data_IF_878162675195
#
_entry.id   IF_878162675195
#
_cell.length_a   1.000
_cell.length_b   1.000
_cell.length_c   1.000
_cell.angle_alpha   90.00
_cell.angle_beta   90.00
_cell.angle_gamma   90.00
#
_symmetry.space_group_name_H-M   'P 1'
#
loop_
_entity.id
_entity.type
_entity.pdbx_description
1 polymer ?
#
# COMPACT_ATOMS: atom_id res chain seq x y z
N UNK A 1 17.26 16.76 2.53
CA UNK A 1 17.41 15.43 1.61
C UNK A 1 18.89 15.70 0.80
N UNK A 2 19.29 14.30 1.19
CA UNK A 2 20.76 14.28 0.46
C UNK A 2 20.93 14.41 -1.13
N UNK A 3 21.99 14.15 -1.52
CA UNK A 3 21.95 14.56 -3.23
C UNK A 3 21.10 12.99 -3.88
N UNK A 4 21.58 11.96 -3.38
CA UNK A 4 21.22 10.92 -3.65
C UNK A 4 19.49 10.74 -4.12
N UNK A 5 19.13 10.70 -2.68
CA UNK A 5 17.77 11.11 -2.77
C UNK A 5 17.03 12.36 -3.84
N UNK A 6 17.74 13.38 -4.04
CA UNK A 6 17.22 14.32 -5.02
C UNK A 6 17.48 13.71 -6.34
N UNK A 7 18.76 13.21 -6.76
CA UNK A 7 18.37 11.98 -7.90
C UNK A 7 17.54 11.49 -7.83
N UNK A 8 17.48 10.62 -7.40
CA UNK A 8 16.30 9.33 -7.15
C UNK A 8 14.82 9.87 -7.48
N UNK A 9 14.87 10.62 -6.53
CA UNK A 9 13.19 11.62 -6.96
C UNK A 9 12.77 12.47 -8.25
N UNK A 10 14.26 12.90 -8.90
CA UNK A 10 14.29 13.17 -9.92
C UNK A 10 13.99 12.03 -11.28
N UNK A 11 14.68 10.92 -10.90
CA UNK A 11 14.49 10.06 -11.98
C UNK A 11 13.50 9.65 -11.80
N UNK A 12 13.11 8.99 -10.41
CA UNK A 12 11.58 8.39 -10.03
C UNK A 12 10.28 9.10 -10.74
N UNK A 13 10.89 10.91 -10.98
CA UNK A 13 8.99 11.79 -11.67
C UNK A 13 9.59 11.78 -13.07
N UNK A 14 10.46 11.73 -13.38
CA UNK A 14 10.77 11.77 -14.82
C UNK A 14 10.33 10.25 -15.87
N UNK A 15 10.39 8.62 -14.75
CA UNK A 15 9.66 7.57 -15.08
C UNK A 15 8.18 8.17 -14.99
N UNK A 16 7.49 8.83 -13.94
CA UNK A 16 5.74 8.84 -14.27
C UNK A 16 5.37 9.69 -15.52
N UNK A 17 5.93 10.87 -15.28
CA UNK A 17 5.89 11.93 -16.23
C UNK A 17 5.66 10.87 -17.65
N UNK A 18 6.97 10.26 -17.88
CA UNK A 18 7.18 9.38 -19.69
C UNK A 18 5.71 8.65 -20.02
N UNK A 19 5.93 7.88 -17.86
CA UNK A 19 4.52 6.99 -18.27
C UNK A 19 2.97 7.75 -18.53
N UNK A 20 2.82 8.77 -18.16
CA UNK A 20 1.91 9.60 -18.51
C UNK A 20 1.60 9.84 -19.96
N UNK A 21 2.58 10.72 -20.40
CA UNK A 21 2.92 10.32 -22.03
C UNK A 21 2.29 9.64 -22.70
N UNK A 22 3.07 8.25 -22.53
CA UNK A 22 2.44 7.43 -23.06
C UNK A 22 1.06 6.56 -22.79
N UNK A 23 0.67 6.63 -22.13
CA UNK A 23 -0.89 6.13 -21.53
C UNK A 23 -1.81 7.10 -21.88
N UNK A 24 -1.62 8.29 -22.09
CA UNK A 24 -2.14 9.38 -23.10
C UNK A 24 -2.96 8.96 -24.05
N UNK A 25 -2.00 8.09 -24.52
CA UNK A 25 -1.99 7.54 -26.16
C UNK A 25 -2.20 6.50 -26.38
N UNK A 26 -2.48 5.87 -25.63
CA UNK A 26 -3.02 4.37 -24.98
C UNK A 26 -4.74 4.02 -24.61
N UNK A 27 -5.48 3.01 -25.23
CA UNK A 27 -6.78 2.82 -25.06
C UNK A 27 -6.13 1.54 -23.07
N UNK A 28 -7.32 2.58 -22.27
CA UNK A 28 -7.18 1.87 -20.85
C UNK A 28 -7.67 0.84 -21.14
N UNK A 29 -6.45 -0.20 -20.73
CA UNK A 29 -6.92 -1.76 -20.48
C UNK A 29 -8.53 -2.71 -20.42
N UNK A 30 -9.57 -3.53 -20.89
CA UNK A 30 -10.21 -3.82 -20.45
C UNK A 30 -10.49 -5.16 -20.02
N UNK A 31 -11.27 -5.24 -18.72
CA UNK A 31 -10.79 -6.37 -18.16
C UNK A 31 -12.09 -7.45 -18.32
N UNK A 32 -11.97 -8.35 -19.02
CA UNK A 32 -13.15 -8.99 -19.71
C UNK A 32 -13.04 -10.14 -18.49
N UNK A 33 -14.50 -10.27 -18.05
CA UNK A 33 -14.79 -11.88 -17.81
C UNK A 33 -14.44 -13.13 -17.95
N UNK A 34 -14.30 -13.33 -19.48
CA UNK A 34 -13.72 -14.76 -19.62
C UNK A 34 -12.33 -14.71 -19.40
N UNK A 35 -11.08 -13.55 -18.98
CA UNK A 35 -9.59 -13.72 -18.46
C UNK A 35 -10.14 -14.19 -17.32
N UNK A 36 -10.91 -13.54 -16.42
CA UNK A 36 -11.00 -13.96 -15.11
C UNK A 36 -11.44 -15.33 -14.59
N UNK A 37 -12.01 -15.78 -15.10
CA UNK A 37 -12.78 -17.13 -15.12
C UNK A 37 -11.51 -18.28 -15.71
N UNK A 38 -10.50 -18.01 -16.65
CA UNK A 38 -9.89 -18.78 -16.91
C UNK A 38 -8.90 -18.95 -15.96
N UNK A 39 -8.82 -18.86 -14.72
CA UNK A 39 -8.10 -19.36 -13.91
C UNK A 39 -8.86 -20.44 -13.38
N UNK A 40 -10.28 -20.82 -13.06
CA UNK A 40 -10.41 -21.58 -12.75
C UNK A 40 -11.03 -23.49 -13.60
N UNK A 41 -10.36 -22.76 -15.07
CA UNK A 41 -10.40 -23.65 -16.20
C UNK A 41 -8.85 -24.23 -16.42
N UNK A 42 -7.86 -23.23 -16.29
CA UNK A 42 -6.11 -23.24 -16.88
C UNK A 42 -5.50 -23.50 -15.45
N UNK A 43 -5.47 -22.36 -14.75
CA UNK A 43 -4.57 -21.56 -13.74
C UNK A 43 -3.72 -20.60 -14.18
N UNK A 44 -4.36 -19.96 -15.15
CA UNK A 44 -3.45 -19.09 -15.78
C UNK A 44 -4.60 -17.90 -15.09
N UNK A 45 -3.76 -17.00 -14.31
CA UNK A 45 -4.36 -15.66 -13.89
C UNK A 45 -3.42 -14.52 -14.55
N UNK A 46 -2.16 -14.65 -15.06
CA UNK A 46 -1.85 -13.47 -15.97
C UNK A 46 -2.27 -12.88 -16.83
N UNK A 47 -2.89 -13.22 -17.85
CA UNK A 47 -3.96 -12.49 -18.61
C UNK A 47 -4.82 -10.86 -18.24
N UNK A 48 -5.78 -11.56 -16.85
CA UNK A 48 -6.21 -10.78 -16.46
C UNK A 48 -5.40 -9.93 -15.39
N UNK A 49 -4.84 -10.73 -14.34
CA UNK A 49 -3.86 -9.81 -14.30
C UNK A 49 -2.92 -8.48 -14.72
N UNK A 50 -2.48 -8.82 -16.05
CA UNK A 50 -2.04 -7.81 -16.61
C UNK A 50 -3.10 -6.74 -17.01
N UNK A 51 -4.00 -7.17 -17.45
CA UNK A 51 -4.83 -5.70 -17.60
C UNK A 51 -5.58 -5.29 -16.40
N UNK A 52 -5.39 -5.86 -15.70
CA UNK A 52 -5.86 -4.80 -13.79
C UNK A 52 -4.65 -4.12 -13.62
N UNK A 53 -3.27 -4.95 -13.23
CA UNK A 53 -2.10 -3.80 -13.04
C UNK A 53 -2.48 -2.78 -13.99
N UNK A 54 -2.50 -3.08 -15.34
CA UNK A 54 -2.21 -1.71 -16.48
C UNK A 54 -3.49 -0.52 -15.70
N UNK A 55 -4.72 -1.36 -15.72
CA UNK A 55 -5.31 -0.38 -14.84
C UNK A 55 -4.96 0.83 -13.57
N UNK A 56 -3.96 -0.44 -12.93
CA UNK A 56 -3.59 0.20 -11.54
C UNK A 56 -2.64 1.33 -12.01
N UNK A 57 -1.97 1.26 -13.27
CA UNK A 57 -0.83 2.02 -13.43
C UNK A 57 -1.57 3.48 -13.64
N UNK A 58 -2.41 3.10 -14.56
CA UNK A 58 -3.17 4.35 -15.23
C UNK A 58 -3.80 5.07 -13.89
N UNK A 59 -4.20 5.00 -12.89
CA UNK A 59 -4.55 5.23 -11.40
C UNK A 59 -3.34 5.69 -10.65
N UNK A 60 -2.39 4.82 -10.56
CA UNK A 60 -1.32 5.70 -9.87
C UNK A 60 -0.54 6.74 -10.56
N UNK A 61 -0.33 6.48 -11.79
CA UNK A 61 0.47 7.46 -12.64
C UNK A 61 -0.87 9.19 -13.05
N UNK A 62 -1.86 9.13 -12.77
CA UNK A 62 -2.47 9.97 -13.36
C UNK A 62 -2.91 10.54 -11.56
N UNK A 63 -2.55 9.75 -10.73
CA UNK A 63 -3.35 10.28 -8.99
C UNK A 63 -2.20 10.86 -8.67
N UNK A 64 -1.13 10.72 -9.03
CA UNK A 64 0.29 11.68 -8.80
C UNK A 64 0.15 12.79 -9.67
N UNK A 65 0.37 12.98 -10.72
CA UNK A 65 0.75 13.77 -11.62
C UNK A 65 -0.74 14.41 -11.28
N UNK A 66 -2.01 14.17 -10.92
CA UNK A 66 -2.87 15.29 -10.38
C UNK A 66 -2.44 15.87 -9.02
N UNK A 67 -2.18 15.15 -8.76
CA UNK A 67 -1.46 15.60 -7.20
C UNK A 67 -0.53 16.86 -6.79
N UNK A 68 0.33 16.29 -7.65
CA UNK A 68 1.78 17.11 -7.56
C UNK A 68 1.65 18.24 -8.89
N UNK A 69 1.34 18.26 -9.90
CA UNK A 69 0.90 19.44 -11.15
C UNK A 69 -0.50 19.85 -10.84
N UNK A 70 -1.02 19.11 -10.38
CA UNK A 70 -2.75 19.88 -10.34
C UNK A 70 -2.95 20.06 -12.23
N UNK A 71 -2.62 20.04 -13.21
CA UNK A 71 -3.04 20.05 -14.80
C UNK A 71 -4.65 19.21 -14.80
N UNK A 72 -5.11 20.33 -15.10
CA UNK A 72 -6.47 19.76 -15.65
C UNK A 72 -6.25 18.39 -16.51
N UNK A 73 -5.55 18.05 -17.65
CA UNK A 73 -5.42 16.88 -18.57
C UNK A 73 -5.59 15.91 -18.00
N UNK A 74 -4.71 15.66 -16.20
CA UNK A 74 -4.56 14.86 -15.82
C UNK A 74 -5.51 14.18 -14.56
N UNK A 75 -6.19 15.31 -13.99
CA UNK A 75 -7.13 15.42 -13.46
C UNK A 75 -8.69 14.58 -14.36
N UNK A 76 -8.58 15.05 -15.78
CA UNK A 76 -9.43 14.26 -16.70
C UNK A 76 -9.71 12.80 -16.82
N UNK A 77 -7.99 12.92 -17.22
CA UNK A 77 -7.38 11.31 -17.03
C UNK A 77 -8.12 10.34 -15.47
N UNK A 78 -7.84 11.04 -14.38
CA UNK A 78 -7.85 10.41 -13.20
C UNK A 78 -9.36 10.36 -13.35
N UNK A 79 -10.16 11.31 -13.35
CA UNK A 79 -11.72 11.11 -13.04
C UNK A 79 -12.18 9.95 -14.22
N UNK A 80 -11.76 9.56 -15.70
CA UNK A 80 -12.15 8.53 -16.49
C UNK A 80 -11.73 7.36 -15.62
N UNK A 81 -10.00 7.05 -15.38
CA UNK A 81 -9.34 6.03 -14.41
C UNK A 81 -10.57 5.36 -13.11
N UNK A 82 -10.59 6.43 -12.47
CA UNK A 82 -11.71 6.16 -11.57
C UNK A 82 -13.37 5.66 -11.66
N UNK A 83 -13.68 5.79 -12.81
CA UNK A 83 -14.98 5.57 -13.10
C UNK A 83 -14.77 4.45 -13.78
N UNK A 84 -13.88 3.87 -14.72
CA UNK A 84 -13.57 2.57 -14.80
C UNK A 84 -13.68 1.62 -13.70
N UNK A 85 -12.72 1.88 -12.97
CA UNK A 85 -12.58 1.15 -11.77
C UNK A 85 -13.67 1.06 -10.64
N UNK A 86 -14.89 1.49 -10.55
CA UNK A 86 -15.68 1.58 -9.80
C UNK A 86 -17.01 1.06 -10.98
N UNK A 87 -16.59 0.87 -12.29
CA UNK A 87 -17.29 -0.10 -13.23
C UNK A 87 -16.96 -1.51 -13.26
N UNK A 88 -15.73 -2.27 -12.77
CA UNK A 88 -14.98 -2.78 -12.88
C UNK A 88 -15.68 -4.58 -11.74
N UNK A 89 -16.30 -5.29 -12.48
CA UNK A 89 -17.12 -6.39 -11.92
C UNK A 89 -16.50 -6.68 -10.48
N UNK A 90 -15.35 -7.71 -10.14
CA UNK A 90 -14.43 -7.99 -9.46
C UNK A 90 -13.38 -7.17 -8.85
N UNK A 91 -13.02 -6.91 -7.93
CA UNK A 91 -11.89 -5.64 -7.39
C UNK A 91 -10.46 -6.99 -6.66
N UNK A 92 -11.25 -8.16 -6.48
CA UNK A 92 -10.49 -9.31 -5.90
C UNK A 92 -9.56 -10.08 -7.12
N UNK A 93 -8.67 -10.37 -7.21
CA UNK A 93 -8.12 -11.62 -8.51
C UNK A 93 -8.46 -12.70 -8.46
N UNK A 94 -8.71 -13.43 -9.62
CA UNK A 94 -9.04 -14.36 -9.60
C UNK A 94 -8.64 -15.66 -8.92
N UNK A 95 -6.98 -15.48 -8.33
CA UNK A 95 -6.49 -16.76 -7.74
C UNK A 95 -6.79 -16.14 -6.41
N UNK A 96 -7.73 -15.56 -5.76
CA UNK A 96 -8.17 -15.10 -4.47
C UNK A 96 -8.91 -14.97 -4.10
N UNK A 97 -9.95 -15.76 -5.12
CA UNK A 97 -11.56 -16.28 -4.79
C UNK A 97 -12.18 -17.29 -4.73
N UNK A 98 -13.25 -17.93 -4.39
CA UNK A 98 -13.28 -19.01 -4.45
C UNK A 98 -14.69 -19.48 -5.42
N UNK A 99 -13.95 -20.18 -6.32
CA UNK A 99 -15.12 -19.87 -7.47
C UNK A 99 -16.52 -21.18 -6.94
N UNK A 100 -16.74 -21.84 -6.31
CA UNK A 100 -17.20 -22.69 -5.74
C UNK A 100 -18.34 -21.97 -5.19
N UNK A 101 -17.67 -20.43 -4.40
CA UNK A 101 -18.93 -19.72 -3.32
C UNK A 101 -18.53 -18.41 -4.00
N UNK A 102 -18.53 -18.16 -5.43
CA UNK A 102 -18.11 -16.53 -5.79
C UNK A 102 -18.44 -15.31 -5.36
N UNK A 103 -17.94 -14.37 -4.24
CA UNK A 103 -18.63 -13.48 -4.46
C UNK A 103 -17.90 -12.12 -4.69
N UNK A 104 -18.42 -11.45 -5.57
CA UNK A 104 -17.68 -10.37 -6.20
C UNK A 104 -17.37 -9.30 -5.09
N UNK A 105 -17.90 -9.61 -3.85
CA UNK A 105 -17.58 -8.54 -2.77
C UNK A 105 -16.90 -8.82 -1.93
N UNK A 106 -15.49 -9.98 -2.20
CA UNK A 106 -14.52 -10.62 -1.80
C UNK A 106 -13.41 -9.31 -1.47
N UNK A 107 -12.93 -9.59 -0.27
CA UNK A 107 -11.99 -8.66 0.38
C UNK A 107 -10.46 -9.36 0.21
N UNK A 108 -9.97 -9.08 -0.90
CA UNK A 108 -8.49 -9.68 -0.61
C UNK A 108 -7.66 -8.28 -0.65
N UNK A 109 -6.05 -8.58 -0.97
CA UNK A 109 -5.25 -7.45 -1.08
C UNK A 109 -5.79 -6.40 -1.98
N UNK A 110 -5.96 -6.95 -3.01
CA UNK A 110 -5.99 -5.96 -3.97
C UNK A 110 -7.63 -4.86 -3.94
N UNK A 111 -8.97 -5.80 -3.82
CA UNK A 111 -9.87 -5.36 -3.01
C UNK A 111 -9.85 -4.29 -2.35
N UNK A 112 -8.83 -4.41 -1.25
CA UNK A 112 -8.77 -3.81 -0.12
C UNK A 112 -7.88 -2.56 -0.46
N UNK A 113 -6.50 -2.67 -1.21
CA UNK A 113 -5.73 -1.85 -1.91
C UNK A 113 -6.75 -1.00 -2.76
N UNK A 114 -7.57 -1.47 -3.56
CA UNK A 114 -8.61 -0.03 -4.70
C UNK A 114 -9.50 0.36 -3.89
N UNK A 115 -9.76 -0.02 -2.22
CA UNK A 115 -10.83 1.18 -1.93
C UNK A 115 -10.12 1.93 -1.18
N UNK A 116 -8.79 1.54 -0.50
CA UNK A 116 -7.83 2.72 0.01
C UNK A 116 -7.44 4.09 -0.73
N UNK A 117 -6.69 3.67 -1.94
CA UNK A 117 -6.81 3.85 -3.08
C UNK A 117 -7.38 4.99 -3.44
N UNK A 118 -8.21 4.49 -4.21
CA UNK A 118 -10.03 5.41 -4.42
C UNK A 118 -10.09 6.57 -3.30
N UNK A 119 -10.28 5.97 -2.03
CA UNK A 119 -10.57 6.99 -1.17
C UNK A 119 -9.53 8.01 -0.87
N UNK A 120 -8.26 7.77 -0.49
CA UNK A 120 -6.99 8.29 -0.17
C UNK A 120 -6.86 9.57 -1.64
N UNK A 121 -7.10 9.07 -2.67
CA UNK A 121 -7.53 9.66 -3.92
C UNK A 121 -8.22 11.05 -3.91
N UNK A 122 -9.61 10.35 -3.52
CA UNK A 122 -10.46 11.25 -2.94
C UNK A 122 -10.35 12.68 -1.90
N UNK A 123 -9.64 12.23 -0.75
CA UNK A 123 -9.45 12.92 0.30
C UNK A 123 -8.32 14.12 -0.22
N UNK A 124 -7.11 14.06 -1.09
CA UNK A 124 -6.44 14.35 -1.57
C UNK A 124 -6.99 15.61 -2.77
N UNK A 125 -7.66 14.98 -3.29
CA UNK A 125 -8.26 15.48 -4.89
C UNK A 125 -9.79 15.94 -4.84
N UNK A 126 -10.44 15.07 -4.14
CA UNK A 126 -11.99 15.40 -4.26
C UNK A 126 -12.52 17.15 -4.88
N UNK A 127 -11.88 17.57 -4.25
CA UNK A 127 -12.69 19.41 -4.12
C UNK A 127 -12.16 19.18 -5.90
N UNK A 128 -11.04 18.56 -6.95
CA UNK A 128 -11.01 18.82 -7.94
C UNK A 128 -11.21 18.26 -9.15
N UNK A 129 -12.13 17.02 -8.40
CA UNK A 129 -13.02 15.84 -9.25
C UNK A 129 -14.03 16.36 -9.43
N UNK A 130 -15.01 15.56 -10.79
CA UNK A 130 -16.12 15.86 -10.91
C UNK A 130 -17.04 15.39 -9.69
N UNK A 131 -17.64 16.05 -9.07
CA UNK A 131 -18.94 15.22 -8.11
C UNK A 131 -19.44 14.07 -7.60
N UNK A 132 -19.62 13.90 -9.23
CA UNK A 132 -20.14 12.40 -9.12
C UNK A 132 -19.25 11.13 -9.46
N UNK A 133 -18.06 11.30 -9.70
CA UNK A 133 -17.20 10.42 -10.37
C UNK A 133 -16.49 10.48 -8.27
N UNK A 134 -16.22 11.89 -7.56
CA UNK A 134 -16.41 11.38 -6.34
C UNK A 134 -17.24 10.51 -5.22
N UNK A 135 -18.91 10.48 -5.47
CA UNK A 135 -20.21 10.63 -5.32
C UNK A 135 -19.91 8.43 -5.47
N UNK A 136 -19.49 8.25 -7.28
CA UNK A 136 -19.78 6.44 -7.18
C UNK A 136 -18.44 6.32 -6.31
N UNK A 137 -17.14 6.80 -6.65
CA UNK A 137 -16.14 6.28 -5.37
C UNK A 137 -16.71 5.93 -4.32
N UNK A 138 -17.07 6.86 -3.63
CA UNK A 138 -18.09 6.71 -2.13
C UNK A 138 -18.78 5.35 -1.98
N UNK A 139 -19.59 5.63 -2.72
CA UNK A 139 -20.35 4.17 -2.53
C UNK A 139 -20.28 3.07 -3.40
N UNK A 140 -19.36 2.98 -4.35
CA UNK A 140 -18.61 1.50 -4.47
C UNK A 140 -17.89 1.04 -2.79
N UNK A 141 -16.80 2.19 -2.70
CA UNK A 141 -15.94 1.19 -1.68
C UNK A 141 -16.71 1.34 -0.21
N UNK A 142 -17.98 2.18 0.07
CA UNK A 142 -18.69 1.69 0.82
C UNK A 142 -19.70 0.36 0.88
N UNK A 143 -20.00 0.07 -0.70
CA UNK A 143 -20.60 -0.79 -0.89
C UNK A 143 -20.06 -2.34 -0.59
N UNK A 144 -18.63 -2.39 -1.51
CA UNK A 144 -17.75 -3.53 -1.26
C UNK A 144 -16.90 -3.41 -0.66
N UNK A 145 -17.02 -2.54 0.35
CA UNK A 145 -15.24 -2.81 1.52
C UNK A 145 -16.17 -2.43 2.49
N UNK A 146 -16.26 -1.75 3.14
CA UNK A 146 -16.24 -0.73 4.45
C UNK A 146 -17.67 -1.72 4.80
N UNK A 147 -18.70 -1.69 4.42
CA UNK A 147 -20.18 -2.26 4.67
C UNK A 147 -19.82 -3.73 5.11
N UNK A 148 -19.14 -4.81 3.96
CA UNK A 148 -19.46 -6.16 4.05
C UNK A 148 -18.14 -6.42 5.45
N UNK A 149 -17.49 -5.44 5.42
CA UNK A 149 -16.43 -5.87 6.97
C UNK A 149 -16.86 -5.34 8.16
N UNK A 150 -17.65 -4.17 8.04
CA UNK A 150 -18.29 -3.62 9.60
C UNK A 150 -19.43 -4.60 10.05
N UNK A 151 -20.37 -5.60 8.69
CA UNK A 151 -21.39 -6.19 8.92
C UNK A 151 -21.01 -7.56 9.25
N UNK A 152 -19.96 -7.68 8.56
CA UNK A 152 -19.42 -9.57 8.95
C UNK A 152 -19.08 -10.03 10.41
N UNK A 153 -19.01 -11.43 10.64
CA UNK A 153 -18.82 -12.09 12.13
C UNK A 153 -17.06 -11.87 12.33
N UNK A 154 -16.70 -12.05 12.71
CA UNK A 154 -14.77 -11.55 13.10
C UNK A 154 -14.54 -13.39 13.39
N UNK A 155 -13.83 -13.72 12.40
CA UNK A 155 -13.05 -12.85 10.51
C UNK A 155 -13.74 -12.83 10.19
N UNK A 156 -13.41 -11.65 9.69
CA UNK A 156 -14.29 -10.99 8.09
C UNK A 156 -13.46 -12.58 6.91
N UNK A 157 -12.36 -12.93 7.02
CA UNK A 157 -11.54 -13.92 5.99
C UNK A 157 -10.57 -14.33 6.97
N UNK A 158 -9.92 -15.27 6.37
CA UNK A 158 -8.66 -15.74 7.51
C UNK A 158 -7.65 -14.84 7.49
N UNK A 159 -6.99 -13.91 6.74
CA UNK A 159 -6.22 -13.11 6.69
C UNK A 159 -6.41 -11.98 8.14
N UNK A 160 -7.80 -11.97 8.54
CA UNK A 160 -7.61 -10.95 9.35
C UNK A 160 -7.11 -11.49 10.84
N UNK A 161 -6.86 -12.90 10.92
CA UNK A 161 -6.19 -13.70 12.13
C UNK A 161 -4.92 -14.18 11.78
N UNK A 162 -4.50 -13.87 10.52
CA UNK A 162 -3.00 -14.69 9.98
C UNK A 162 -1.85 -13.46 10.68
N UNK A 163 -0.99 -14.37 10.82
CA UNK A 163 0.50 -13.61 10.83
C UNK A 163 1.48 -13.37 9.67
N UNK A 164 0.86 -13.46 8.41
CA UNK A 164 2.02 -12.83 7.42
C UNK A 164 1.08 -11.44 6.82
N UNK A 165 1.89 -11.08 5.98
CA UNK A 165 1.82 -9.65 5.14
C UNK A 165 0.21 -9.12 4.98
N UNK A 166 -0.50 -10.34 5.03
CA UNK A 166 -1.95 -10.25 4.44
C UNK A 166 -3.21 -9.42 5.54
N UNK A 167 -2.22 -9.89 6.91
CA UNK A 167 -2.96 -9.39 7.26
C UNK A 167 -2.96 -7.64 7.69
N UNK A 168 -1.50 -7.62 7.50
CA UNK A 168 -0.92 -6.10 7.53
C UNK A 168 -1.79 -5.28 6.18
N UNK A 169 -1.94 -5.83 5.13
CA UNK A 169 -1.93 -5.12 3.67
C UNK A 169 -4.15 -4.67 4.05
N UNK A 170 -4.42 -6.19 4.16
CA UNK A 170 -5.81 -5.36 4.00
C UNK A 170 -6.57 -4.99 4.99
N UNK A 171 -5.60 -5.47 6.36
CA UNK A 171 -6.57 -4.61 7.56
C UNK A 171 -6.37 -2.80 7.19
N UNK A 172 -5.10 -2.65 6.69
CA UNK A 172 -4.08 -1.27 7.24
C UNK A 172 -5.25 -0.57 6.09
N UNK A 173 -5.38 -1.24 4.60
CA UNK A 173 -6.17 -0.98 3.81
C UNK A 173 -7.13 -0.39 4.03
N UNK A 174 -8.11 -1.59 4.45
CA UNK A 174 -9.07 -1.33 4.87
C UNK A 174 -9.73 0.09 6.35
N UNK A 175 -8.66 -0.27 7.25
CA UNK A 175 -8.82 0.90 8.30
C UNK A 175 -8.25 1.90 8.08
N UNK A 176 -7.76 2.75 6.19
CA UNK A 176 -7.57 3.94 6.00
C UNK A 176 -8.57 3.90 5.22
N UNK A 177 -9.20 3.70 4.61
CA UNK A 177 -10.11 3.54 3.82
C UNK A 177 -11.39 4.03 4.85
N UNK A 178 -11.67 3.40 5.94
CA UNK A 178 -12.67 3.65 6.57
C UNK A 178 -12.47 5.26 7.41
N UNK A 179 -10.93 5.52 7.35
CA UNK A 179 -10.83 6.87 8.07
C UNK A 179 -10.84 8.02 6.99
N UNK A 180 -10.42 7.92 5.87
CA UNK A 180 -10.98 8.82 4.82
C UNK A 180 -12.49 8.89 4.55
N UNK A 181 -13.12 7.94 4.31
CA UNK A 181 -14.53 7.72 3.87
C UNK A 181 -15.32 8.97 5.27
N UNK A 182 -15.44 8.32 6.85
CA UNK A 182 -15.51 9.26 7.53
C UNK A 182 -15.57 10.66 7.76
N UNK A 183 -14.09 11.33 7.24
CA UNK A 183 -13.61 12.58 6.98
C UNK A 183 -14.66 13.11 5.90
N UNK A 184 -14.94 12.29 4.81
CA UNK A 184 -15.06 12.59 3.72
C UNK A 184 -16.71 12.92 4.11
N UNK A 185 -17.64 11.74 4.75
CA UNK A 185 -18.96 12.15 5.71
C UNK A 185 -18.58 13.81 6.30
N UNK A 186 -17.76 13.84 7.20
CA UNK A 186 -17.97 15.19 7.99
C UNK A 186 -17.60 16.37 7.12
N UNK A 187 -16.81 16.31 6.31
CA UNK A 187 -16.23 17.79 5.60
C UNK A 187 -17.45 17.89 4.46
N UNK A 188 -18.04 16.89 3.77
CA UNK A 188 -18.87 16.99 2.63
C UNK A 188 -20.57 17.27 3.92
N UNK A 189 -20.88 17.26 5.03
CA UNK A 189 -21.77 17.33 5.90
C UNK A 189 -23.28 16.40 4.73
N UNK A 190 -22.75 14.78 4.96
CA UNK A 190 -23.56 14.34 4.18
C UNK A 190 -24.07 13.33 5.16
N UNK A 191 -25.03 12.61 5.10
CA UNK A 191 -25.79 11.99 6.21
C UNK A 191 -24.90 10.08 5.90
N UNK A 192 -24.40 9.42 6.52
CA UNK A 192 -23.36 8.22 6.14
C UNK A 192 -24.62 7.26 5.66
N UNK A 193 -24.01 6.06 5.18
CA UNK A 193 -24.60 5.27 4.88
C UNK A 193 -25.62 4.80 5.41
N UNK A 194 -27.06 4.13 5.32
CA UNK A 194 -27.66 3.60 6.54
C UNK A 194 -27.53 2.10 6.84
N UNK A 195 -26.60 1.46 5.74
CA UNK A 195 -25.82 0.15 6.50
C UNK A 195 -25.02 0.26 7.26
N UNK A 196 -24.49 0.93 7.29
CA UNK A 196 -23.12 1.42 8.31
C UNK A 196 -24.38 1.45 9.66
N UNK A 197 -23.47 0.37 10.62
CA UNK A 197 -24.09 0.42 12.40
C UNK A 197 -23.64 1.84 12.65
N UNK A 198 -24.06 2.28 13.98
CA UNK A 198 -23.87 3.44 14.92
C UNK A 198 -22.10 2.65 15.48
N UNK A 199 -21.58 3.61 15.44
CA UNK A 199 -19.67 3.57 16.00
C UNK A 199 -19.31 2.59 15.12
N UNK A 200 -19.50 2.52 13.41
CA UNK A 200 -18.79 1.71 12.24
C UNK A 200 -17.43 2.13 12.22
N UNK A 201 -17.07 3.15 12.44
CA UNK A 201 -15.42 3.42 12.07
C UNK A 201 -14.49 3.15 13.60
N UNK A 202 -14.92 3.37 14.58
CA UNK A 202 -14.60 3.00 15.86
C UNK A 202 -14.17 1.13 15.73
N UNK A 203 -15.14 0.66 15.20
CA UNK A 203 -15.28 -0.70 15.21
C UNK A 203 -14.18 -2.13 14.05
N UNK A 204 -14.35 -0.77 12.76
CA UNK A 204 -13.07 -1.09 12.46
C UNK A 204 -11.91 -0.90 12.61
N UNK A 205 -11.69 0.03 13.34
CA UNK A 205 -10.28 0.59 13.94
C UNK A 205 -9.67 -0.46 14.59
N UNK A 206 -10.53 -0.93 15.81
CA UNK A 206 -10.33 -1.69 16.52
C UNK A 206 -10.15 -3.36 16.04
N UNK A 207 -10.78 -3.75 14.65
CA UNK A 207 -10.62 -5.09 14.45
C UNK A 207 -9.64 -5.12 13.59
N UNK A 208 -9.56 -3.81 12.96
CA UNK A 208 -7.62 -3.15 12.15
C UNK A 208 -6.60 -3.27 12.91
N UNK A 209 -6.69 -3.13 14.50
CA UNK A 209 -5.34 -2.78 15.17
C UNK A 209 -5.47 -4.27 15.77
N UNK A 210 -6.99 -5.16 15.61
CA UNK A 210 -5.77 -6.45 16.37
C UNK A 210 -5.52 -7.03 14.98
N UNK A 211 -5.58 -7.45 14.23
CA UNK A 211 -5.37 -7.58 12.76
C UNK A 211 -4.03 -7.33 12.73
N UNK A 212 -3.74 -5.72 12.39
CA UNK A 212 -2.08 -5.27 12.67
C UNK A 212 -1.42 -5.99 14.15
N UNK A 213 -2.13 -6.28 15.11
CA UNK A 213 -1.29 -6.77 16.22
C UNK A 213 -0.54 -8.70 15.56
N UNK A 214 -1.99 -9.44 15.27
CA UNK A 214 -1.64 -10.48 14.35
C UNK A 214 -0.41 -10.38 13.51
N UNK A 215 -0.26 -9.61 12.58
CA UNK A 215 0.53 -9.24 11.54
C UNK A 215 1.89 -9.13 12.37
N UNK A 216 2.29 -8.08 13.82
CA UNK A 216 3.24 -7.98 14.14
C UNK A 216 4.05 -8.98 15.03
N UNK A 217 2.75 -10.07 15.53
CA UNK A 217 3.20 -11.22 16.27
C UNK A 217 3.38 -12.56 15.03
N UNK A 218 3.98 -11.98 14.16
CA UNK A 218 4.21 -13.33 12.89
C UNK A 218 5.59 -12.51 13.12
N UNK A 219 6.24 -11.48 12.74
CA UNK A 219 7.64 -11.10 13.33
C UNK A 219 8.15 -11.80 14.18
N UNK A 220 9.27 -12.27 13.77
CA UNK A 220 10.20 -12.98 15.00
C UNK A 220 10.32 -11.81 16.19
N UNK A 221 11.06 -11.91 17.54
CA UNK A 221 11.64 -11.37 18.20
C UNK A 221 12.22 -10.13 18.12
N UNK A 222 13.47 -10.97 17.34
CA UNK A 222 14.36 -9.70 16.64
C UNK A 222 13.78 -9.01 16.03
N UNK A 223 12.89 -8.55 15.41
CA UNK A 223 12.17 -8.41 14.18
C UNK A 223 12.69 -8.69 12.61
N UNK A 224 12.76 -9.95 12.76
CA UNK A 224 12.98 -10.60 11.61
C UNK A 224 11.87 -11.07 11.17
N UNK A 225 11.34 -10.90 9.57
CA UNK A 225 10.35 -11.03 8.16
C UNK A 225 10.60 -12.64 7.94
N UNK A 226 10.13 -13.30 8.38
CA UNK A 226 10.74 -14.42 7.81
C UNK A 226 10.17 -14.60 6.62
N UNK A 227 9.64 -14.03 5.80
CA UNK A 227 8.95 -14.08 4.67
C UNK A 227 10.19 -13.14 3.27
N UNK A 228 10.94 -12.94 3.95
CA UNK A 228 11.45 -12.06 3.61
C UNK A 228 11.36 -10.73 2.94
N UNK A 229 12.48 -9.58 2.60
CA UNK A 229 12.65 -8.24 2.33
C UNK A 229 11.65 -7.78 1.33
N UNK A 230 10.76 -8.46 0.27
CA UNK A 230 9.77 -7.59 -0.59
C UNK A 230 8.44 -7.80 0.31
N UNK A 231 8.37 -9.05 1.12
CA UNK A 231 6.79 -8.98 1.62
C UNK A 231 7.27 -8.23 3.44
N UNK A 232 8.36 -7.84 3.86
CA UNK A 232 8.89 -6.83 4.98
C UNK A 232 7.98 -5.74 4.24
N UNK A 233 8.49 -4.91 3.07
CA UNK A 233 8.00 -4.02 2.60
C UNK A 233 6.67 -3.65 2.48
N UNK A 234 6.16 -4.80 2.25
CA UNK A 234 4.59 -4.33 1.37
C UNK A 234 3.73 -4.65 2.80
N UNK A 235 4.33 -5.77 3.68
CA UNK A 235 3.62 -5.61 4.79
C UNK A 235 3.41 -3.97 5.96
N UNK A 236 4.98 -3.85 5.81
CA UNK A 236 5.12 -2.56 6.38
C UNK A 236 4.92 -1.69 5.70
N UNK A 237 4.73 -1.26 4.33
CA UNK A 237 4.20 -0.13 3.71
C UNK A 237 2.32 0.11 4.36
N UNK A 238 1.41 -0.56 4.54
CA UNK A 238 0.03 -0.36 4.97
C UNK A 238 0.60 -0.62 6.23
N UNK A 239 0.89 -1.30 6.91
CA UNK A 239 1.37 -0.84 8.30
C UNK A 239 1.65 0.37 8.86
N UNK A 240 2.57 1.03 8.64
CA UNK A 240 3.13 2.05 8.45
C UNK A 240 1.98 3.76 8.11
N UNK A 241 1.27 3.26 7.25
CA UNK A 241 0.29 3.94 5.95
C UNK A 241 -0.92 4.18 7.16
N UNK A 242 -1.54 3.04 7.57
CA UNK A 242 -2.43 2.96 8.72
C UNK A 242 -2.03 3.95 10.20
N UNK A 243 -0.85 3.16 10.30
CA UNK A 243 0.25 3.53 11.76
C UNK A 243 -0.59 5.35 11.34
N UNK A 244 0.64 6.28 10.31
CA UNK A 244 0.34 7.48 10.52
C UNK A 244 -1.44 7.93 10.42
N UNK A 245 -2.52 7.31 9.43
CA UNK A 245 -3.23 8.16 9.26
C UNK A 245 -4.19 7.72 10.54
N UNK A 246 -3.92 6.51 11.18
CA UNK A 246 -4.32 6.67 13.13
C UNK A 246 -4.00 7.61 13.57
N UNK A 247 -2.76 7.90 13.56
CA UNK A 247 -1.84 9.26 14.49
C UNK A 247 -2.16 10.56 14.28
N UNK A 248 -2.68 10.75 12.70
CA UNK A 248 -3.29 12.17 12.21
C UNK A 248 -4.73 12.08 12.70
N UNK A 249 -5.78 10.97 12.54
CA UNK A 249 -7.20 10.95 12.96
C UNK A 249 -7.31 11.27 14.26
N UNK A 250 -6.28 10.87 15.28
CA UNK A 250 -6.57 10.41 17.02
C UNK A 250 -5.53 11.99 17.51
N UNK A 251 -4.93 12.96 16.59
CA UNK A 251 -4.31 14.06 17.17
C UNK A 251 -3.52 13.48 17.82
N UNK A 252 -2.59 12.08 17.66
CA UNK A 252 -1.24 11.77 18.38
C UNK A 252 -2.25 10.97 19.23
N UNK A 253 -3.60 10.83 19.88
CA UNK A 253 -3.23 9.52 21.02
C UNK A 253 -3.15 8.32 21.12
N UNK A 254 -3.22 7.87 19.75
CA UNK A 254 -3.14 6.14 19.27
C UNK A 254 -2.15 6.42 18.10
N UNK A 255 -0.87 5.97 18.96
CA UNK A 255 0.36 5.69 17.56
C UNK A 255 1.04 4.34 18.04
N UNK A 256 0.75 3.61 16.70
CA UNK A 256 1.28 2.04 16.68
C UNK A 256 2.84 2.06 17.06
N UNK A 257 3.31 2.82 16.37
CA UNK A 257 4.55 3.13 15.86
C UNK A 257 5.83 2.86 17.11
N UNK A 258 4.98 3.18 18.45
CA UNK A 258 5.06 3.30 19.84
C UNK A 258 5.31 1.65 20.70
N UNK A 259 4.88 0.70 19.43
CA UNK A 259 4.96 -0.92 20.14
C UNK A 259 6.15 -1.19 20.23
N UNK A 260 6.61 -2.09 21.54
CA UNK A 260 8.08 -2.35 21.56
C UNK A 260 8.73 -2.89 20.36
N UNK A 261 7.76 -3.79 19.40
CA UNK A 261 8.64 -4.95 18.53
C UNK A 261 8.58 -3.81 17.23
N UNK A 262 8.14 -3.10 17.39
CA UNK A 262 8.35 -2.09 15.73
C UNK A 262 9.50 -1.31 15.35
N UNK A 263 10.43 -1.26 16.57
CA UNK A 263 11.46 -0.57 16.13
C UNK A 263 12.34 -2.12 15.74
N UNK A 264 12.33 -3.02 16.24
CA UNK A 264 13.14 -4.36 16.51
C UNK A 264 13.02 -4.31 14.03
N UNK A 265 11.90 -4.00 14.33
CA UNK A 265 11.51 -4.68 12.72
C UNK A 265 11.57 -3.79 12.05
N UNK A 266 11.51 -2.74 12.38
CA UNK A 266 12.16 -1.47 11.14
C UNK A 266 13.92 -1.22 10.83
N UNK A 267 14.78 -2.02 12.16
CA UNK A 267 15.95 -2.44 11.76
C UNK A 267 16.23 -3.74 11.30
N UNK A 268 15.11 -5.01 10.71
CA UNK A 268 15.29 -5.57 9.81
C UNK A 268 16.09 -5.39 8.76
N UNK A 269 15.39 -4.24 7.68
CA UNK A 269 15.55 -4.25 6.39
C UNK A 269 17.22 -3.90 6.29
N UNK A 270 17.82 -3.13 6.95
CA UNK A 270 19.27 -3.03 6.94
C UNK A 270 20.38 -4.09 7.59
N UNK A 271 19.80 -5.29 8.08
CA UNK A 271 20.84 -6.08 8.32
C UNK A 271 20.94 -6.96 7.08
N UNK A 272 19.74 -6.73 6.26
CA UNK A 272 19.72 -7.43 5.18
C UNK A 272 20.44 -7.47 3.63
N UNK A 273 21.21 -6.25 3.82
CA UNK A 273 21.88 -5.07 2.95
C UNK A 273 23.12 -5.40 2.91
N UNK A 274 23.88 -6.20 2.11
CA UNK A 274 25.58 -6.37 2.63
C UNK A 274 26.47 -5.43 1.35
N UNK A 275 25.47 -4.62 1.00
CA UNK A 275 26.84 -3.43 -0.25
C UNK A 275 26.85 -4.25 -1.45
N UNK A 276 27.42 -3.50 -2.28
CA UNK A 276 27.13 -3.66 -3.73
C UNK A 276 26.10 -3.99 -4.50
N UNK A 277 24.96 -4.15 -4.23
CA UNK A 277 24.05 -3.89 -4.49
C UNK A 277 23.38 -5.49 -4.15
N UNK A 278 23.70 -6.26 -3.11
CA UNK A 278 23.30 -7.80 -2.67
C UNK A 278 22.82 -7.69 -1.67
N UNK A 279 21.59 -7.91 -1.75
CA UNK A 279 20.47 -8.40 -0.60
C UNK A 279 20.85 -10.02 0.00
N UNK A 280 20.00 -10.05 1.03
CA UNK A 280 20.05 -11.44 1.55
C UNK A 280 18.85 -12.36 0.93
N UNK A 281 19.06 -13.46 0.25
CA UNK A 281 18.02 -14.30 -0.57
C UNK A 281 17.99 -15.38 0.16
N UNK A 282 16.47 -15.20 0.89
CA UNK A 282 15.72 -16.21 1.45
C UNK A 282 14.06 -16.29 1.19
N UNK A 283 13.49 -17.51 1.79
CA UNK A 283 11.98 -17.50 1.11
C UNK A 283 11.84 -16.74 -0.56
N UNK A 284 11.09 -15.90 -0.39
CA UNK A 284 10.42 -15.52 -2.05
C UNK A 284 11.37 -14.82 -2.22
N UNK A 285 12.60 -14.11 -1.87
CA UNK A 285 13.41 -12.50 -1.67
C UNK A 285 14.86 -13.12 -2.42
N UNK A 286 14.82 -11.89 -3.51
CA UNK A 286 16.11 -11.87 -4.20
C UNK A 286 17.41 -11.29 -3.97
N UNK A 287 18.14 -12.19 -4.58
CA UNK A 287 19.47 -11.63 -4.30
C UNK A 287 19.87 -10.32 -4.13
N UNK A 288 18.76 -9.45 -5.37
CA UNK A 288 19.23 -8.06 -5.28
C UNK A 288 17.93 -7.02 -4.88
N UNK A 289 17.06 -7.28 -4.21
CA UNK A 289 16.18 -7.16 -3.33
C UNK A 289 16.04 -5.17 -3.52
N UNK A 290 15.03 -4.91 -3.87
CA UNK A 290 15.08 -3.44 -3.84
C UNK A 290 14.14 -2.72 -2.66
N UNK A 291 14.62 -1.71 -2.43
CA UNK A 291 13.85 -1.21 -0.69
C UNK A 291 13.35 0.02 -1.25
N UNK A 292 12.24 0.45 -0.31
CA UNK A 292 10.89 1.72 -0.51
C UNK A 292 11.47 2.85 0.10
N UNK A 293 12.28 4.24 -0.57
CA UNK A 293 12.90 5.31 0.36
C UNK A 293 11.73 5.65 1.22
N UNK A 294 10.69 5.96 0.67
CA UNK A 294 9.66 6.13 1.65
C UNK A 294 9.74 5.73 2.65
N UNK A 295 8.83 4.59 2.17
CA UNK A 295 8.92 3.45 3.39
C UNK A 295 10.25 3.92 4.52
N UNK A 296 11.32 3.55 3.98
CA UNK A 296 12.77 3.83 4.94
C UNK A 296 12.64 5.14 5.48
N UNK A 297 12.37 6.40 4.75
CA UNK A 297 12.67 7.66 5.78
C UNK A 297 11.28 7.37 6.62
N UNK A 298 10.13 7.47 6.70
CA UNK A 298 9.30 7.55 7.77
C UNK A 298 10.11 6.35 8.93
N UNK A 299 10.08 4.87 8.33
CA UNK A 299 10.86 4.04 9.79
C UNK A 299 12.04 4.69 10.22
N UNK A 300 13.05 5.87 9.46
CA UNK A 300 14.27 6.19 10.17
C UNK A 300 13.50 7.52 10.89
N UNK A 301 12.37 8.26 10.23
CA UNK A 301 11.82 9.10 11.30
C UNK A 301 11.39 9.02 12.61
N UNK A 302 10.81 7.64 12.66
CA UNK A 302 10.37 7.15 14.32
C UNK A 302 11.27 6.69 14.54
N UNK A 303 12.64 5.81 14.13
CA UNK A 303 13.86 5.51 15.03
C UNK A 303 14.94 5.46 14.12
N UNK A 304 15.67 7.04 14.45
CA UNK A 304 16.83 7.25 13.72
C UNK A 304 17.99 6.19 13.53
N UNK A 305 17.97 5.27 14.49
CA UNK A 305 19.31 4.17 14.12
C UNK A 305 18.60 3.68 12.87
N UNK A 306 17.72 3.61 11.97
CA UNK A 306 17.57 2.93 10.60
C UNK A 306 18.39 3.41 9.82
N UNK A 307 19.06 2.43 9.26
CA UNK A 307 19.64 3.15 8.06
C UNK A 307 19.36 3.33 6.90
N UNK A 308 19.24 3.64 5.87
CA UNK A 308 18.99 3.86 4.59
C UNK A 308 20.22 2.61 3.75
N UNK A 309 19.40 2.11 3.00
CA UNK A 309 20.18 0.94 1.81
C UNK A 309 20.90 2.28 0.75
N UNK A 310 21.66 1.57 -0.13
CA UNK A 310 22.56 2.38 -1.36
C UNK A 310 21.45 2.85 -2.48
N UNK A 311 20.86 3.88 -2.57
CA UNK A 311 20.35 4.37 -3.79
C UNK A 311 20.10 3.51 -5.34
N UNK A 312 21.27 3.06 -5.06
CA UNK A 312 21.19 1.96 -6.55
C UNK A 312 20.22 0.90 -6.40
N UNK A 313 19.64 0.21 -5.07
CA UNK A 313 18.56 -0.27 -4.54
C UNK A 313 17.46 0.27 -4.61
N UNK A 314 17.34 1.22 -4.48
CA UNK A 314 16.00 2.12 -4.62
C UNK A 314 14.89 1.52 -5.50
N UNK A 315 13.71 1.26 -5.50
CA UNK A 315 12.51 0.98 -6.45
C UNK A 315 12.35 1.63 -7.01
N UNK A 316 12.44 1.71 -8.64
CA UNK A 316 12.16 2.70 -9.55
C UNK A 316 10.32 2.80 -9.79
N UNK A 317 10.00 3.43 -10.39
CA UNK A 317 8.62 3.64 -10.88
C UNK A 317 7.86 2.40 -11.66
N UNK A 318 8.74 1.99 -12.26
CA UNK A 318 8.06 0.45 -12.79
C UNK A 318 8.68 -0.99 -12.42
N UNK A 319 9.39 -0.64 -10.92
CA UNK A 319 9.81 -1.57 -10.11
C UNK A 319 8.50 -2.59 -9.41
N UNK A 320 7.38 -2.01 -9.32
CA UNK A 320 6.48 -2.61 -9.01
C UNK A 320 5.33 -3.22 -9.98
N UNK A 321 5.26 -4.07 -10.44
CA UNK A 321 4.37 -4.60 -11.65
C UNK A 321 2.96 -4.35 -10.98
N UNK A 322 2.85 -4.49 -9.72
CA UNK A 322 1.30 -3.73 -9.57
C UNK A 322 0.97 -2.29 -9.55
N UNK A 323 2.21 -2.09 -9.55
CA UNK A 323 1.94 -0.10 -9.54
C UNK A 323 1.07 0.06 -8.44
N UNK A 324 1.34 -0.23 -6.99
CA UNK A 324 0.66 0.46 -6.03
C UNK A 324 0.48 1.85 -5.59
N UNK A 325 -0.78 2.71 -5.68
CA UNK A 325 -0.71 3.59 -4.71
C UNK A 325 0.24 4.41 -3.63
N UNK A 326 0.00 3.34 -2.58
CA UNK A 326 0.60 3.83 -1.80
C UNK A 326 1.78 3.73 -1.92
N UNK A 327 2.95 2.83 -2.27
CA UNK A 327 3.88 3.05 -1.82
C UNK A 327 4.53 3.57 -2.67
N UNK A 328 4.03 4.21 -4.27
CA UNK A 328 4.77 4.88 -5.10
C UNK A 328 4.15 6.71 -4.45
N UNK A 329 2.98 6.84 -3.78
CA UNK A 329 2.52 8.00 -3.62
C UNK A 329 3.44 8.32 -2.38
N UNK A 330 3.99 7.47 -1.67
CA UNK A 330 4.52 7.97 -0.21
C UNK A 330 6.19 7.65 -0.85
N UNK A 331 6.81 7.13 -1.53
CA UNK A 331 8.03 7.35 -2.41
C UNK A 331 8.07 8.76 -2.63
N UNK A 332 7.41 9.90 -3.15
CA UNK A 332 7.50 11.14 -3.31
C UNK A 332 7.01 11.88 -1.69
N UNK A 333 6.13 11.60 -1.41
CA UNK A 333 5.48 12.79 -0.14
C UNK A 333 6.53 12.31 0.97
N UNK A 334 6.45 11.39 1.60
CA UNK A 334 7.38 10.75 2.74
C UNK A 334 9.07 11.17 2.41
N UNK A 335 9.97 10.99 1.44
CA UNK A 335 11.02 11.18 0.79
C UNK A 335 10.99 13.04 1.38
N UNK A 336 10.09 13.39 1.24
CA UNK A 336 10.29 15.01 1.07
C UNK A 336 9.56 15.24 2.27
N UNK A 337 8.74 14.84 3.11
CA UNK A 337 8.24 15.26 4.35
C UNK A 337 9.62 14.59 5.67
N UNK A 338 9.72 13.35 5.39
CA UNK A 338 10.92 12.90 6.62
C UNK A 338 11.92 12.78 6.31
N UNK A 339 13.01 14.26 5.58
CA UNK A 339 13.79 14.44 4.79
C UNK A 339 14.65 14.40 6.55
N UNK A 340 15.71 13.87 7.35
CA UNK A 340 16.78 13.68 8.11
C UNK A 340 17.67 14.03 7.75
N UNK A 341 18.02 15.44 7.02
CA UNK A 341 19.67 15.70 6.28
C UNK A 341 20.83 15.64 6.95
N UNK A 342 20.28 15.98 8.16
CA UNK A 342 21.44 16.15 9.43
C UNK A 342 22.09 14.39 9.79
N UNK A 343 21.49 13.33 9.78
CA UNK A 343 22.25 12.06 10.09
C UNK A 343 22.95 11.67 9.23
N UNK A 344 24.36 11.87 8.97
CA UNK A 344 25.52 11.32 8.48
C UNK A 344 25.32 9.78 8.50
N UNK A 345 25.21 9.35 6.63
CA UNK A 345 25.08 8.11 6.68
C UNK A 345 25.70 7.33 7.03
N UNK A 346 26.36 6.78 8.32
CA UNK A 346 27.21 5.67 8.06
C UNK A 346 26.74 4.31 7.33
N UNK A 347 27.27 4.42 6.25
CA UNK A 347 27.08 2.93 5.27
C UNK A 347 28.09 2.15 6.05
N UNK A 348 27.14 1.04 6.66
CA UNK A 348 27.47 0.04 6.97
C UNK A 348 28.94 -0.43 5.97
N UNK A 349 30.20 -0.03 6.35
CA UNK A 349 31.22 -0.13 5.54
C UNK A 349 32.44 -1.50 5.65
N UNK A 350 32.30 -2.08 7.05
CA UNK A 350 32.67 -3.41 7.38
C UNK A 350 31.69 -4.80 7.44
N UNK A 351 32.60 -5.71 7.07
CA UNK A 351 31.81 -6.75 7.50
C UNK A 351 31.21 -6.88 8.26
N UNK A 352 30.28 -7.25 8.79
CA UNK A 352 29.45 -7.77 10.18
C UNK A 352 28.77 -9.04 10.03
N UNK A 353 28.85 -10.19 10.60
CA UNK A 353 27.78 -10.93 10.52
C UNK A 353 26.59 -10.54 11.78
N UNK A 354 25.36 -11.25 11.46
CA UNK A 354 24.39 -10.57 12.77
C UNK A 354 23.48 -12.04 12.73
N UNK A 355 23.26 -12.51 13.71
CA UNK A 355 22.31 -13.39 14.54
C UNK A 355 21.37 -13.01 14.52
N UNK A 356 19.89 -13.35 13.43
CA UNK A 356 18.93 -13.27 13.85
C UNK A 356 18.74 -14.89 14.25
N UNK A 357 18.68 -14.74 16.28
CA UNK A 357 18.70 -16.14 16.56
C UNK A 357 16.94 -16.68 16.75
N UNK A 358 16.54 -15.72 16.56
CA UNK A 358 14.67 -16.05 16.46
C UNK A 358 14.59 -17.06 15.15
N UNK A 359 14.86 -16.42 14.00
CA UNK A 359 14.50 -17.02 12.60
C UNK A 359 15.70 -17.82 12.74
N UNK A 360 16.62 -18.12 13.68
CA UNK A 360 18.12 -19.18 13.25
C UNK A 360 18.35 -18.61 11.99
N UNK A 361 18.95 -17.10 11.48
CA UNK A 361 19.59 -16.78 10.38
C UNK A 361 20.92 -16.08 10.70
N UNK A 362 22.08 -16.43 10.25
CA UNK A 362 23.24 -15.31 10.30
C UNK A 362 23.41 -14.59 9.08
N UNK A 363 23.30 -13.66 9.48
CA UNK A 363 23.47 -12.84 8.24
C UNK A 363 24.52 -11.87 8.00
#
# INVERSE_FOLDING_TARGET
MTQEQKEYLQKFWADIERAGDELRNQPMPELREEDFFLFKETGNRLIYEGEYFGRRKYLTVFGILSEFEGKEENLKMLAQVLDAICTERFWALPAHVNFDALDEKTIDLFAAETAQSLLEIVDILGDKLPAQTVERVVCEVTDRVIVPFVTSTVPYSWWEQDRCNWAAVCAGSVGMAAIYLSQWYEKMQQPKDERLPEGWKQTIINRVCDALQCYLDGMEEDGACTEGLGYFAYGMSYYTGFAQALYQETKGSIDLMKKPKCEKIALFQQKCYFGGGVSVSFSDGSSHETFLPGLTSYLKHCYPQVVTPDYSLARSFDGDACYRWLSNERNIRWLRQYDNAETKNETAKDWSYELLAAAQWML
#
